data_IF_912214165675
#
_entry.id   IF_912214165675
#
_cell.length_a   1.000
_cell.length_b   1.000
_cell.length_c   1.000
_cell.angle_alpha   90.00
_cell.angle_beta   90.00
_cell.angle_gamma   90.00
#
_symmetry.space_group_name_H-M   'P 1'
#
loop_
_entity.id
_entity.type
_entity.pdbx_description
1 polymer ?
#
# COMPACT_ATOMS: atom_id res chain seq x y z
N UNK A 1 46.75 27.77 -36.76
CA UNK A 1 47.75 26.67 -35.46
C UNK A 1 47.31 27.10 -34.22
N UNK A 2 45.97 26.88 -34.09
CA UNK A 2 45.75 27.08 -32.05
C UNK A 2 45.51 25.47 -31.85
N UNK A 3 46.69 25.46 -31.03
CA UNK A 3 46.33 24.26 -30.16
C UNK A 3 45.48 23.45 -29.21
N UNK A 4 44.19 22.93 -29.20
CA UNK A 4 43.26 23.03 -28.41
C UNK A 4 43.76 21.41 -27.73
N UNK A 5 44.38 21.86 -26.58
CA UNK A 5 44.81 20.71 -25.69
C UNK A 5 43.46 20.14 -25.15
N UNK A 6 43.88 18.41 -24.58
CA UNK A 6 42.65 17.51 -24.23
C UNK A 6 42.61 18.23 -23.25
N UNK A 7 40.79 18.01 -22.45
CA UNK A 7 40.27 18.23 -21.35
C UNK A 7 41.13 17.09 -20.87
N UNK A 8 41.34 17.67 -19.22
CA UNK A 8 41.51 15.63 -18.34
C UNK A 8 40.66 15.07 -18.05
N UNK A 9 40.61 13.25 -18.13
CA UNK A 9 40.06 12.37 -18.00
C UNK A 9 39.31 12.72 -17.03
N UNK A 10 39.33 13.43 -15.86
CA UNK A 10 38.34 13.71 -14.73
C UNK A 10 36.93 14.28 -14.63
N UNK A 11 36.84 15.03 -15.77
CA UNK A 11 35.56 16.05 -15.71
C UNK A 11 34.40 15.22 -16.71
N UNK A 12 35.46 13.89 -17.83
CA UNK A 12 34.40 12.93 -18.04
C UNK A 12 33.65 12.03 -16.77
N UNK A 13 34.41 11.66 -15.97
CA UNK A 13 33.77 11.53 -14.83
C UNK A 13 32.86 11.56 -14.10
N UNK A 14 32.66 13.05 -14.06
CA UNK A 14 31.96 13.67 -13.24
C UNK A 14 29.99 13.67 -14.13
N UNK A 15 30.31 13.04 -15.13
CA UNK A 15 28.59 13.26 -16.28
C UNK A 15 28.30 11.87 -16.32
N UNK A 16 28.78 10.92 -15.56
CA UNK A 16 27.85 9.61 -15.11
C UNK A 16 27.85 9.99 -13.78
N UNK A 17 27.58 10.77 -12.80
CA UNK A 17 26.91 10.85 -11.04
C UNK A 17 25.78 11.71 -11.52
N UNK A 18 24.96 11.65 -12.18
CA UNK A 18 23.30 12.22 -12.23
C UNK A 18 22.69 10.59 -12.43
N UNK A 19 23.48 9.67 -11.61
CA UNK A 19 22.33 8.53 -11.34
C UNK A 19 21.20 8.75 -10.16
N UNK A 20 19.86 9.53 -10.73
CA UNK A 20 19.08 9.85 -9.76
C UNK A 20 18.77 8.46 -8.95
N UNK A 21 19.44 8.80 -7.60
CA UNK A 21 18.61 7.51 -6.28
C UNK A 21 17.69 7.44 -5.83
N UNK A 22 17.03 6.23 -7.33
CA UNK A 22 16.12 5.26 -6.79
C UNK A 22 14.71 5.46 -6.94
N UNK A 23 14.52 5.83 -8.43
CA UNK A 23 12.93 5.70 -9.49
C UNK A 23 12.22 4.19 -9.92
N UNK A 24 13.15 3.34 -9.84
CA UNK A 24 13.39 2.04 -10.06
C UNK A 24 13.03 0.90 -9.02
N UNK A 25 13.85 1.34 -7.60
CA UNK A 25 13.70 -0.04 -6.97
C UNK A 25 12.89 -0.99 -6.07
N UNK A 26 11.73 0.57 -5.85
CA UNK A 26 10.62 -0.03 -5.50
C UNK A 26 9.69 -1.14 -6.76
N UNK A 27 9.61 -0.33 -7.64
CA UNK A 27 8.72 -0.94 -8.69
C UNK A 27 9.41 -2.61 -9.08
N UNK A 28 10.89 -2.64 -9.15
CA UNK A 28 11.87 -3.97 -9.23
C UNK A 28 11.07 -4.73 -8.53
N UNK A 29 11.58 -4.35 -6.85
CA UNK A 29 11.01 -5.10 -5.61
C UNK A 29 9.39 -5.60 -5.76
N UNK A 30 8.69 -4.53 -5.93
CA UNK A 30 7.23 -5.54 -6.09
C UNK A 30 7.54 -6.31 -7.34
N UNK A 31 7.71 -6.03 -8.51
CA UNK A 31 7.56 -6.84 -9.66
C UNK A 31 8.37 -8.38 -9.50
N UNK A 32 9.38 -8.26 -8.73
CA UNK A 32 9.99 -9.56 -8.17
C UNK A 32 9.21 -10.24 -7.39
N UNK A 33 8.55 -9.74 -6.26
CA UNK A 33 7.65 -10.46 -5.13
C UNK A 33 6.76 -10.98 -5.74
N UNK A 34 6.04 -10.12 -7.15
CA UNK A 34 4.99 -10.86 -7.67
C UNK A 34 5.32 -11.78 -8.57
N UNK A 35 6.76 -11.98 -9.18
CA UNK A 35 6.87 -13.26 -9.90
C UNK A 35 7.42 -14.37 -8.95
N UNK A 36 7.37 -14.15 -7.31
CA UNK A 36 7.33 -15.92 -6.94
C UNK A 36 6.08 -16.12 -6.66
N UNK A 37 4.66 -15.49 -7.17
CA UNK A 37 3.28 -16.34 -7.11
C UNK A 37 3.45 -17.37 -8.08
N UNK A 38 2.20 -18.19 -7.50
CA UNK A 38 2.24 -19.52 -8.52
C UNK A 38 1.15 -18.38 -9.43
N UNK A 39 0.77 -19.31 -11.01
CA UNK A 39 0.50 -18.59 -12.10
C UNK A 39 -1.20 -18.61 -11.92
N UNK A 40 -1.76 -19.19 -11.07
CA UNK A 40 -3.03 -19.06 -10.79
C UNK A 40 -3.58 -17.60 -9.71
N UNK A 41 -2.36 -17.69 -9.08
CA UNK A 41 -2.73 -16.36 -7.97
C UNK A 41 -2.50 -15.20 -8.56
N UNK A 42 -1.21 -15.13 -9.46
CA UNK A 42 -1.10 -13.84 -10.67
C UNK A 42 -2.60 -13.67 -11.36
N UNK A 43 -2.68 -14.77 -11.92
CA UNK A 43 -4.13 -14.77 -12.39
C UNK A 43 -5.40 -14.01 -12.14
N UNK A 44 -5.65 -14.42 -10.81
CA UNK A 44 -6.53 -13.86 -9.65
C UNK A 44 -6.26 -12.85 -9.45
N UNK A 45 -5.17 -12.21 -9.26
CA UNK A 45 -4.69 -11.30 -9.18
C UNK A 45 -4.23 -9.81 -9.72
N UNK A 46 -4.48 -9.87 -11.16
CA UNK A 46 -4.46 -9.62 -12.55
C UNK A 46 -5.78 -9.05 -12.90
N UNK A 47 -6.84 -10.05 -12.54
CA UNK A 47 -8.02 -9.86 -12.76
C UNK A 47 -8.58 -9.23 -11.57
N UNK A 48 -8.28 -9.38 -10.57
CA UNK A 48 -8.70 -8.28 -9.58
C UNK A 48 -8.01 -6.55 -9.33
N UNK A 49 -7.17 -6.62 -9.61
CA UNK A 49 -6.38 -5.35 -10.43
C UNK A 49 -7.30 -4.90 -11.47
N UNK A 50 -7.02 -5.24 -12.72
CA UNK A 50 -8.34 -4.86 -13.57
C UNK A 50 -9.74 -4.65 -13.32
N UNK A 51 -10.30 -5.45 -12.07
CA UNK A 51 -11.44 -4.84 -11.71
C UNK A 51 -11.77 -3.81 -11.15
N UNK A 52 -10.80 -3.29 -9.96
CA UNK A 52 -10.61 -2.21 -9.08
C UNK A 52 -10.03 -1.16 -10.07
N UNK A 53 -9.56 -1.01 -11.13
CA UNK A 53 -8.86 0.11 -11.81
C UNK A 53 -10.39 0.52 -13.14
N UNK A 54 -11.08 -0.72 -13.29
CA UNK A 54 -12.47 -0.53 -13.76
C UNK A 54 -13.00 0.57 -13.21
N UNK A 55 -13.48 0.23 -11.70
CA UNK A 55 -13.93 0.45 -10.65
C UNK A 55 -13.82 2.06 -10.81
N UNK A 56 -12.37 2.35 -10.28
CA UNK A 56 -12.02 3.32 -9.99
C UNK A 56 -11.49 4.52 -11.30
N UNK A 57 -11.57 3.89 -12.44
CA UNK A 57 -12.11 4.95 -13.74
C UNK A 57 -13.50 5.18 -13.96
N UNK A 58 -14.17 4.37 -13.70
CA UNK A 58 -16.05 4.39 -13.81
C UNK A 58 -16.06 5.97 -12.74
N UNK A 59 -15.11 5.68 -11.48
CA UNK A 59 -15.58 6.79 -10.33
C UNK A 59 -15.50 7.95 -10.68
N UNK A 60 -14.23 8.02 -11.09
CA UNK A 60 -13.15 9.18 -11.50
C UNK A 60 -14.05 9.85 -13.01
N UNK A 61 -14.59 8.88 -13.85
CA UNK A 61 -14.98 9.39 -15.17
C UNK A 61 -16.63 10.27 -14.43
N UNK A 62 -17.32 9.48 -13.73
CA UNK A 62 -18.29 10.39 -13.17
C UNK A 62 -18.12 11.57 -11.90
N UNK A 63 -17.02 11.34 -11.34
CA UNK A 63 -16.42 12.85 -10.81
C UNK A 63 -16.02 14.02 -11.83
N UNK A 64 -15.45 13.61 -12.96
CA UNK A 64 -14.99 14.51 -14.12
C UNK A 64 -15.92 15.21 -14.79
N UNK A 65 -17.14 14.16 -15.00
CA UNK A 65 -18.48 14.36 -15.47
C UNK A 65 -19.29 15.07 -14.80
N UNK A 66 -19.67 15.10 -13.85
CA UNK A 66 -20.49 16.12 -12.71
C UNK A 66 -19.56 17.12 -12.02
N UNK A 67 -20.24 18.44 -12.49
CA UNK A 67 -19.62 19.51 -12.25
C UNK A 67 -19.96 19.88 -10.25
N UNK A 68 -20.90 19.30 -9.97
CA UNK A 68 -21.12 19.93 -8.70
C UNK A 68 -20.18 18.64 -7.56
N UNK A 69 -19.99 17.23 -8.30
CA UNK A 69 -19.16 16.37 -7.35
C UNK A 69 -18.00 16.63 -7.63
N UNK A 70 -17.38 17.00 -8.62
CA UNK A 70 -15.47 17.98 -9.00
C UNK A 70 -16.03 18.98 -7.93
N UNK A 71 -16.55 19.73 -7.76
CA UNK A 71 -16.43 20.69 -6.61
C UNK A 71 -17.21 20.85 -5.26
N UNK A 72 -17.60 19.53 -5.19
CA UNK A 72 -17.63 18.77 -3.74
C UNK A 72 -16.26 18.38 -3.53
N UNK A 73 -15.74 17.42 -4.41
CA UNK A 73 -14.79 17.01 -4.11
C UNK A 73 -13.17 17.88 -3.91
N UNK A 74 -13.04 19.11 -4.90
CA UNK A 74 -12.02 19.54 -4.63
C UNK A 74 -12.23 20.43 -3.16
N UNK A 75 -13.44 21.24 -3.06
CA UNK A 75 -13.81 22.27 -1.79
C UNK A 75 -13.26 20.94 -0.61
N UNK A 76 -13.80 19.79 -0.66
CA UNK A 76 -13.14 18.96 0.12
C UNK A 76 -11.81 18.80 0.24
N UNK A 77 -10.89 18.52 -0.76
CA UNK A 77 -9.41 18.25 -0.74
C UNK A 77 -9.14 19.94 -0.27
N UNK A 78 -9.64 21.03 -0.69
CA UNK A 78 -8.63 22.51 -0.06
C UNK A 78 -8.94 22.75 1.36
N UNK A 79 -10.03 21.99 1.66
CA UNK A 79 -10.04 22.13 3.06
C UNK A 79 -8.98 21.21 3.88
N UNK A 80 -8.76 20.49 4.00
CA UNK A 80 -7.73 19.61 4.46
C UNK A 80 -6.17 19.96 4.25
N UNK A 81 -5.65 19.97 5.55
CA UNK A 81 -4.22 20.35 5.63
C UNK A 81 -3.25 19.23 4.89
N UNK A 82 -1.88 19.38 4.63
CA UNK A 82 -1.28 19.25 4.21
C UNK A 82 -1.14 17.40 4.86
N UNK A 83 -0.75 17.59 6.16
CA UNK A 83 -0.95 15.71 6.90
C UNK A 83 -2.26 15.33 6.36
N UNK A 84 -3.25 16.03 6.47
CA UNK A 84 -4.39 15.23 6.14
C UNK A 84 -4.33 14.76 4.60
N UNK A 85 -3.76 15.51 3.93
CA UNK A 85 -3.43 14.84 2.22
C UNK A 85 -2.68 13.87 2.28
N UNK A 86 -1.28 13.65 2.50
CA UNK A 86 -0.66 12.95 2.80
C UNK A 86 -1.40 11.19 3.71
N UNK A 87 -2.21 11.66 4.46
CA UNK A 87 -2.96 10.86 5.26
C UNK A 87 -3.90 10.00 4.14
N UNK A 88 -5.10 10.48 3.50
CA UNK A 88 -6.03 10.02 2.28
C UNK A 88 -4.92 9.02 1.41
N UNK A 89 -3.71 9.51 0.82
CA UNK A 89 -2.72 8.93 -0.39
C UNK A 89 -2.23 7.64 0.09
N UNK A 90 -2.25 7.79 2.02
CA UNK A 90 -1.23 6.61 3.20
C UNK A 90 -2.41 5.25 3.05
N UNK A 91 -3.54 5.84 3.54
CA UNK A 91 -4.81 5.27 3.55
C UNK A 91 -5.08 4.42 1.79
N UNK A 92 -5.06 4.95 0.68
CA UNK A 92 -5.19 4.49 -0.83
C UNK A 92 -3.85 3.49 -0.65
N UNK A 93 -3.00 3.93 -0.32
CA UNK A 93 -1.20 3.16 -0.63
C UNK A 93 -1.84 1.53 0.46
N UNK A 94 -2.07 1.80 1.86
CA UNK A 94 -2.63 0.59 2.78
C UNK A 94 -3.57 -0.09 1.88
N UNK A 95 -4.87 0.36 1.32
CA UNK A 95 -5.89 -0.42 0.82
C UNK A 95 -5.14 -1.20 -0.90
N UNK A 96 -4.10 -0.76 -1.85
CA UNK A 96 -3.77 -1.40 -3.13
C UNK A 96 -2.75 -2.35 -1.96
N UNK A 97 -1.96 -2.04 -0.92
CA UNK A 97 -0.83 -2.82 -0.97
C UNK A 97 -1.83 -4.26 0.03
N UNK A 98 -2.62 -4.25 0.85
CA UNK A 98 -3.46 -5.29 0.54
C UNK A 98 -4.14 -5.81 -0.06
N UNK A 99 -4.74 -5.68 -1.01
CA UNK A 99 -5.07 -6.07 -2.43
C UNK A 99 -3.80 -6.57 -2.89
N UNK A 100 -2.70 -6.50 -3.26
CA UNK A 100 -1.07 -7.03 -3.47
C UNK A 100 -1.49 -8.32 -2.70
N UNK A 101 -1.03 -8.10 -1.43
CA UNK A 101 -0.38 -8.65 -0.64
C UNK A 101 -1.31 -10.38 -0.30
N UNK A 102 -2.69 -9.66 0.08
CA UNK A 102 -4.25 -11.15 -0.03
C UNK A 102 -3.90 -12.46 -1.40
N UNK A 103 -2.87 -11.95 -2.09
CA UNK A 103 -2.95 -13.66 -2.96
C UNK A 103 -1.81 -14.26 -2.58
N UNK A 104 -1.20 -13.56 -1.77
CA UNK A 104 0.54 -14.53 -0.87
C UNK A 104 -0.25 -15.90 0.05
N UNK A 105 0.57 -16.30 -0.02
CA UNK A 105 0.61 -18.03 1.05
C UNK A 105 1.65 -17.70 1.92
N UNK A 106 1.16 -17.56 3.19
CA UNK A 106 -0.01 -17.67 3.72
C UNK A 106 -0.48 -15.88 3.59
N UNK A 107 -1.99 -15.64 3.46
CA UNK A 107 -1.74 -14.40 3.11
C UNK A 107 -2.19 -13.63 4.61
N UNK A 108 -1.42 -12.10 4.51
CA UNK A 108 -1.53 -11.35 5.90
C UNK A 108 -2.89 -11.38 6.15
N UNK A 109 -3.24 -10.82 7.82
CA UNK A 109 -4.38 -10.69 7.99
C UNK A 109 -4.76 -9.30 7.59
N UNK A 110 -6.17 -9.30 7.31
CA UNK A 110 -6.80 -7.86 6.57
C UNK A 110 -6.35 -6.64 7.82
N UNK A 111 -6.21 -5.56 7.28
CA UNK A 111 -6.73 -4.38 8.13
C UNK A 111 -7.38 -4.03 8.85
N UNK A 112 -7.53 -3.65 9.98
CA UNK A 112 -9.06 -3.19 10.52
C UNK A 112 -9.70 -2.40 9.83
N UNK A 113 -11.22 -2.55 9.45
CA UNK A 113 -11.97 -1.91 8.23
C UNK A 113 -11.57 -0.17 8.45
N UNK A 114 -10.24 0.38 7.91
CA UNK A 114 -9.92 1.06 7.04
C UNK A 114 -11.55 2.09 6.24
N UNK A 115 -12.31 2.57 7.15
CA UNK A 115 -13.48 3.12 6.66
C UNK A 115 -13.32 4.19 5.95
N UNK A 116 -13.53 3.76 4.53
CA UNK A 116 -13.04 5.02 3.59
C UNK A 116 -14.83 5.51 3.71
N UNK A 117 -15.21 6.97 3.78
CA UNK A 117 -15.81 7.77 3.65
C UNK A 117 -15.97 7.79 1.95
N UNK A 118 -17.18 8.15 1.41
CA UNK A 118 -17.10 7.55 0.18
C UNK A 118 -16.40 9.04 -0.69
N UNK A 119 -16.17 10.14 0.35
CA UNK A 119 -15.99 11.63 0.14
C UNK A 119 -14.61 11.49 0.11
N UNK A 120 -13.59 10.54 0.67
CA UNK A 120 -12.46 10.59 0.94
C UNK A 120 -11.75 9.79 0.33
N UNK A 121 -12.19 8.66 -0.44
CA UNK A 121 -11.74 8.22 -1.56
C UNK A 121 -12.15 9.23 -2.83
N UNK A 122 -13.07 9.80 -3.46
CA UNK A 122 -13.40 10.28 -4.43
C UNK A 122 -12.49 11.94 -4.47
N UNK A 123 -12.39 12.25 -3.01
CA UNK A 123 -10.76 13.54 -2.97
C UNK A 123 -9.22 12.69 -2.96
N UNK A 124 -8.71 11.40 -2.41
CA UNK A 124 -7.94 10.81 -2.97
C UNK A 124 -7.53 10.58 -4.29
N UNK A 125 -8.73 10.12 -5.26
CA UNK A 125 -8.77 9.53 -6.30
C UNK A 125 -8.52 11.21 -7.24
N UNK A 126 -8.82 12.02 -6.61
CA UNK A 126 -8.67 13.24 -7.46
C UNK A 126 -7.25 13.75 -7.30
N UNK A 127 -7.16 13.64 -6.06
CA UNK A 127 -5.24 13.92 -5.93
C UNK A 127 -4.81 13.07 -6.21
N UNK A 128 -4.52 12.19 -6.77
CA UNK A 128 -3.52 11.18 -7.33
C UNK A 128 -4.00 11.51 -8.83
N UNK A 129 -5.30 11.84 -9.17
CA UNK A 129 -5.40 11.78 -10.77
C UNK A 129 -4.26 13.73 -10.77
N UNK A 130 -4.52 14.75 -10.02
CA UNK A 130 -3.94 15.90 -9.98
C UNK A 130 -2.40 15.64 -9.92
N UNK A 131 -1.88 14.92 -8.83
CA UNK A 131 0.00 14.59 -9.12
C UNK A 131 0.02 13.99 -10.13
N UNK A 132 -0.72 12.81 -10.91
CA UNK A 132 -0.52 12.11 -12.32
C UNK A 132 -0.08 13.63 -13.25
N UNK A 133 -0.94 14.24 -13.12
CA UNK A 133 -1.45 15.04 -14.69
C UNK A 133 -0.71 16.42 -14.06
N UNK A 134 -0.24 16.92 -12.87
CA UNK A 134 1.02 17.54 -12.42
C UNK A 134 2.56 17.05 -12.83
N UNK A 135 2.73 15.71 -12.51
CA UNK A 135 3.80 15.25 -12.97
C UNK A 135 4.06 15.57 -14.44
N UNK A 136 3.75 14.95 -15.48
CA UNK A 136 3.56 14.72 -16.78
C UNK A 136 3.23 16.25 -17.39
N UNK A 137 2.71 17.34 -16.56
CA UNK A 137 2.55 18.43 -17.13
C UNK A 137 2.86 19.56 -16.28
N UNK A 138 3.37 20.20 -15.59
CA UNK A 138 3.88 21.07 -14.72
C UNK A 138 3.31 22.15 -14.97
N UNK A 139 3.09 22.93 -15.82
CA UNK A 139 2.35 24.00 -16.33
C UNK A 139 0.74 24.12 -16.39
N UNK A 140 0.19 22.62 -16.36
CA UNK A 140 -1.49 22.85 -16.32
C UNK A 140 -2.11 23.33 -15.21
N UNK A 141 -1.87 23.62 -14.13
CA UNK A 141 -2.65 24.60 -13.18
C UNK A 141 -2.26 26.14 -13.32
N UNK A 142 -1.27 26.33 -13.80
CA UNK A 142 -0.61 27.86 -14.43
C UNK A 142 -1.35 28.59 -15.48
N UNK A 143 -1.38 27.47 -16.60
CA UNK A 143 -2.20 28.00 -17.99
C UNK A 143 -3.96 28.11 -18.00
N UNK A 144 -4.18 27.03 -16.94
CA UNK A 144 -5.73 27.08 -16.88
C UNK A 144 -6.26 27.69 -15.89
N UNK A 145 -7.75 28.60 -16.48
CA UNK A 145 -8.12 28.88 -15.04
C UNK A 145 -8.91 28.13 -13.79
N UNK A 146 -8.96 28.35 -12.80
CA UNK A 146 -9.81 27.61 -12.20
C UNK A 146 -10.99 27.10 -12.19
N UNK A 147 -11.98 27.83 -13.13
CA UNK A 147 -13.07 27.51 -13.62
C UNK A 147 -13.10 26.74 -14.91
N UNK A 148 -12.08 26.17 -15.33
CA UNK A 148 -12.02 25.21 -16.53
C UNK A 148 -10.89 23.74 -15.94
N UNK A 149 -10.88 24.16 -14.67
CA UNK A 149 -9.76 22.66 -14.10
C UNK A 149 -10.36 21.83 -14.45
N UNK A 150 -11.99 21.45 -14.17
CA UNK A 150 -12.44 20.29 -14.41
C UNK A 150 -12.68 19.74 -16.07
N UNK A 151 -12.68 20.94 -16.86
CA UNK A 151 -12.68 20.06 -18.34
C UNK A 151 -11.41 20.30 -19.35
N UNK A 152 -10.45 20.89 -18.04
CA UNK A 152 -8.72 20.35 -18.65
C UNK A 152 -8.03 19.37 -18.10
N UNK A 153 -8.56 18.59 -16.84
CA UNK A 153 -8.58 17.55 -16.36
C UNK A 153 -9.20 16.40 -16.98
N UNK A 154 -10.61 16.23 -17.32
CA UNK A 154 -11.44 15.45 -17.87
C UNK A 154 -10.84 15.58 -19.71
N UNK A 155 -10.42 16.38 -20.09
CA UNK A 155 -9.65 16.12 -21.36
C UNK A 155 -8.20 15.55 -21.50
N UNK A 156 -7.44 16.17 -20.49
CA UNK A 156 -6.24 15.40 -19.84
C UNK A 156 -6.13 13.75 -19.77
N UNK A 157 -7.34 13.35 -18.99
CA UNK A 157 -7.75 12.23 -18.13
C UNK A 157 -8.27 11.70 -19.61
N UNK A 158 -9.05 11.85 -20.49
CA UNK A 158 -8.87 11.76 -21.83
C UNK A 158 -8.20 11.11 -22.88
N UNK A 159 -7.05 12.12 -22.92
CA UNK A 159 -6.12 11.90 -23.92
C UNK A 159 -5.02 11.30 -23.68
N UNK A 160 -5.02 10.74 -22.51
CA UNK A 160 -3.51 9.90 -21.97
C UNK A 160 -3.63 9.92 -20.32
N UNK A 161 -3.89 9.01 -19.91
CA UNK A 161 -3.20 8.67 -18.09
C UNK A 161 -3.16 6.74 -17.94
N UNK A 162 -2.16 6.91 -17.37
CA UNK A 162 -1.52 5.41 -16.95
C UNK A 162 -2.92 4.24 -16.16
N UNK A 163 -4.21 5.56 -15.94
CA UNK A 163 -5.45 4.87 -15.48
C UNK A 163 -5.94 4.38 -16.79
N UNK A 164 -6.16 5.23 -17.83
CA UNK A 164 -6.67 4.73 -19.39
C UNK A 164 -5.85 3.92 -20.37
N UNK A 165 -6.01 2.81 -19.55
CA UNK A 165 -5.22 1.44 -20.28
C UNK A 165 -6.46 0.97 -21.11
N UNK A 166 -6.86 1.88 -22.41
CA UNK A 166 -7.42 1.54 -23.41
C UNK A 166 -7.08 0.58 -24.36
N UNK A 167 -5.33 0.28 -24.70
CA UNK A 167 -4.87 -0.43 -26.02
C UNK A 167 -3.73 -0.66 -25.77
N UNK A 168 -3.10 -1.49 -24.38
CA UNK A 168 -2.56 -2.49 -24.77
C UNK A 168 -2.43 -3.75 -24.16
N UNK A 169 -2.00 -5.08 -25.06
CA UNK A 169 -2.84 -6.50 -25.36
C UNK A 169 -2.88 -6.75 -24.45
N UNK A 170 -3.35 -7.91 -24.08
CA UNK A 170 -3.80 -8.78 -23.13
C UNK A 170 -2.55 -10.03 -22.84
N UNK A 171 -1.16 -8.91 -21.87
CA UNK A 171 -0.16 -9.83 -21.46
C UNK A 171 -0.69 -9.02 -19.90
N UNK A 172 0.14 -10.48 -18.98
CA UNK A 172 -0.53 -9.48 -17.44
C UNK A 172 0.67 -8.48 -17.58
N UNK A 173 1.46 -7.96 -18.00
CA UNK A 173 2.19 -6.36 -17.75
C UNK A 173 1.70 -5.23 -18.11
N UNK A 174 0.63 -5.41 -19.27
CA UNK A 174 -0.27 -4.04 -19.48
C UNK A 174 -0.94 -3.41 -17.48
N UNK A 175 -1.45 -4.67 -17.07
CA UNK A 175 -2.73 -3.75 -15.81
C UNK A 175 -1.27 -4.00 -14.55
N UNK A 176 -0.52 -4.64 -14.69
CA UNK A 176 0.90 -4.37 -13.36
C UNK A 176 1.50 -3.87 -13.23
N UNK A 177 2.19 -3.34 -14.17
CA UNK A 177 3.05 -1.95 -14.22
C UNK A 177 2.47 -1.07 -13.88
N UNK A 178 2.01 -0.27 -14.43
CA UNK A 178 1.13 0.88 -14.38
C UNK A 178 0.67 0.82 -12.87
N UNK A 179 -0.03 -0.20 -12.42
CA UNK A 179 -0.53 -0.84 -10.87
C UNK A 179 0.45 -0.57 -9.67
N UNK A 180 1.63 -0.96 -9.80
CA UNK A 180 2.87 -1.40 -8.95
C UNK A 180 3.56 0.31 -9.31
N UNK A 181 3.44 0.64 -10.23
CA UNK A 181 4.39 2.33 -10.40
C UNK A 181 3.64 3.18 -9.71
N UNK A 182 1.85 3.26 -9.27
CA UNK A 182 1.17 3.88 -8.56
C UNK A 182 1.47 3.64 -7.29
N UNK A 183 1.32 2.12 -6.81
CA UNK A 183 1.76 2.14 -5.46
C UNK A 183 3.07 2.71 -4.88
N UNK A 184 4.25 2.11 -6.27
CA UNK A 184 5.44 3.08 -5.45
C UNK A 184 5.45 4.48 -5.57
N UNK A 185 4.53 5.31 -6.46
CA UNK A 185 4.57 6.79 -6.40
C UNK A 185 4.01 7.10 -4.76
N UNK A 186 3.14 6.26 -4.36
CA UNK A 186 2.16 6.38 -3.49
C UNK A 186 2.78 6.25 -1.90
N UNK A 187 4.06 4.98 -1.64
CA UNK A 187 4.77 4.64 -1.11
C UNK A 187 5.93 6.34 -0.69
N UNK A 188 6.43 6.59 -2.36
CA UNK A 188 7.58 7.97 -2.07
C UNK A 188 6.74 9.25 -1.73
N UNK A 189 5.80 9.27 -1.70
CA UNK A 189 4.84 10.56 -1.48
C UNK A 189 4.73 9.97 0.06
N UNK A 190 4.35 9.05 0.86
CA UNK A 190 3.75 8.55 2.21
C UNK A 190 5.64 8.58 2.79
N UNK A 191 6.69 8.49 2.63
CA UNK A 191 7.83 7.82 3.25
C UNK A 191 8.91 9.18 2.95
N UNK A 192 8.58 10.23 1.91
CA UNK A 192 9.56 11.05 1.79
C UNK A 192 9.74 12.36 2.00
N UNK A 193 9.29 12.23 3.43
CA UNK A 193 9.92 13.52 4.58
C UNK A 193 10.74 12.30 5.35
N UNK A 194 12.01 12.35 5.47
CA UNK A 194 12.57 11.28 6.19
C UNK A 194 13.06 11.49 7.73
N UNK A 195 11.48 11.64 8.27
CA UNK A 195 11.48 11.23 9.69
C UNK A 195 11.22 9.85 10.01
N UNK A 196 12.33 9.15 10.06
CA UNK A 196 12.82 8.29 11.11
C UNK A 196 11.71 8.56 11.71
N UNK A 197 10.40 8.13 12.22
CA UNK A 197 9.59 7.67 13.24
C UNK A 197 10.22 6.61 14.22
N UNK A 198 10.99 6.46 15.24
CA UNK A 198 11.15 5.85 16.14
C UNK A 198 9.98 4.69 16.28
N UNK A 199 10.61 3.41 16.03
CA UNK A 199 9.75 2.37 16.20
C UNK A 199 8.92 2.20 17.73
N UNK A 200 8.28 2.88 17.58
CA UNK A 200 6.87 3.08 19.02
C UNK A 200 6.27 1.34 19.05
N UNK A 201 6.49 0.63 19.84
CA UNK A 201 5.71 -0.77 19.77
C UNK A 201 3.99 -0.11 19.79
N UNK A 202 3.51 -0.38 18.64
CA UNK A 202 2.30 -0.07 18.63
C UNK A 202 1.38 -1.11 19.54
N UNK A 203 0.10 -0.87 19.50
CA UNK A 203 -1.09 -1.55 19.95
C UNK A 203 -1.20 -2.09 18.64
N UNK A 204 -1.89 -3.38 19.12
CA UNK A 204 -2.74 -4.07 18.10
C UNK A 204 -4.30 -3.75 17.93
N UNK A 205 -4.85 -3.54 16.87
CA UNK A 205 -5.97 -2.90 16.23
C UNK A 205 -7.39 -3.67 17.07
N UNK A 206 -7.78 -2.81 17.74
CA UNK A 206 -9.44 -3.71 18.73
C UNK A 206 -9.93 -4.70 17.69
N UNK A 207 -10.23 -4.47 16.75
CA UNK A 207 -11.12 -5.26 15.61
C UNK A 207 -9.99 -6.43 15.26
N UNK A 208 -8.50 -6.38 14.97
CA UNK A 208 -8.17 -7.12 14.83
C UNK A 208 -7.65 -8.40 16.03
N UNK A 209 -7.90 -7.72 17.43
CA UNK A 209 -7.86 -8.46 18.54
C UNK A 209 -9.73 -9.20 18.47
N UNK A 210 -9.78 -8.21 18.46
CA UNK A 210 -11.85 -9.10 18.47
C UNK A 210 -12.16 -10.21 17.60
N UNK A 211 -11.11 -10.10 16.12
CA UNK A 211 -11.39 -11.29 15.06
C UNK A 211 -10.61 -12.65 15.40
N UNK A 212 -10.01 -12.62 16.31
CA UNK A 212 -9.14 -13.94 16.74
C UNK A 212 -9.81 -15.03 16.83
N UNK A 213 -9.70 -16.47 16.27
CA UNK A 213 -10.89 -17.39 16.38
C UNK A 213 -10.14 -17.70 18.29
N UNK A 214 -11.73 -18.15 18.76
CA UNK A 214 -11.57 -18.80 20.20
C UNK A 214 -11.68 -19.92 20.04
N UNK A 215 -10.85 -21.27 20.49
CA UNK A 215 -10.56 -22.27 20.12
C UNK A 215 -11.38 -23.10 21.59
N UNK A 216 -11.32 -24.37 21.58
CA UNK A 216 -12.13 -24.47 22.48
C UNK A 216 -10.59 -26.33 22.48
N UNK A 217 -9.91 -25.66 24.22
CA UNK A 217 -8.78 -26.53 23.99
C UNK A 217 -8.70 -28.26 24.72
N UNK A 218 -10.07 -29.04 23.55
CA UNK A 218 -10.17 -29.94 23.56
C UNK A 218 -10.25 -30.88 22.23
N UNK A 219 -9.69 -30.48 20.75
CA UNK A 219 -9.87 -30.65 19.47
C UNK A 219 -8.44 -31.40 18.80
N UNK A 220 -8.17 -32.41 19.58
CA UNK A 220 -7.23 -33.33 18.87
C UNK A 220 -5.72 -33.34 19.24
N UNK A 221 -4.70 -33.63 20.27
CA UNK A 221 -3.79 -34.17 20.33
C UNK A 221 -2.95 -33.15 20.51
N UNK A 222 -2.31 -32.58 21.87
CA UNK A 222 -1.55 -32.33 22.57
C UNK A 222 -1.52 -30.99 23.24
N UNK A 223 -2.05 -31.20 24.66
CA UNK A 223 -2.49 -30.19 25.66
C UNK A 223 -1.10 -28.85 25.39
N UNK A 224 -1.80 -27.83 25.05
CA UNK A 224 -0.94 -26.78 25.05
C UNK A 224 -0.47 -25.69 26.00
N UNK A 225 0.88 -25.94 26.56
CA UNK A 225 1.39 -24.60 27.86
C UNK A 225 1.06 -23.31 27.33
N UNK A 226 0.53 -22.52 28.32
CA UNK A 226 0.13 -20.88 27.56
C UNK A 226 2.04 -20.46 28.06
N UNK A 227 2.44 -19.48 26.68
CA UNK A 227 3.61 -19.87 27.31
C UNK A 227 4.14 -18.05 28.57
N UNK A 228 2.73 -17.46 28.65
CA UNK A 228 3.04 -16.44 29.12
C UNK A 228 2.62 -16.48 31.01
N UNK A 229 1.66 -17.73 31.09
CA UNK A 229 1.45 -18.39 32.59
C UNK A 229 2.16 -19.50 32.83
N UNK A 230 2.73 -20.08 31.99
CA UNK A 230 3.59 -21.13 32.19
C UNK A 230 1.85 -22.60 32.39
N UNK A 231 0.67 -22.42 32.51
CA UNK A 231 -0.32 -23.02 33.09
C UNK A 231 -0.95 -24.00 31.47
N UNK A 232 -1.31 -25.12 31.80
CA UNK A 232 -2.40 -25.95 30.84
C UNK A 232 -3.46 -25.19 30.31
N UNK A 233 -3.38 -25.30 29.05
CA UNK A 233 -5.10 -25.27 28.72
C UNK A 233 -5.65 -26.09 28.62
N UNK A 234 -6.71 -25.89 29.56
CA UNK A 234 -7.57 -26.88 29.57
C UNK A 234 -8.81 -26.58 28.47
N UNK A 235 -9.81 -27.67 28.46
CA UNK A 235 -11.09 -27.57 27.49
C UNK A 235 -12.36 -26.65 28.65
N UNK A 236 -12.54 -25.70 27.38
CA UNK A 236 -13.81 -24.74 28.18
C UNK A 236 -12.96 -23.37 28.63
N UNK A 237 -11.76 -22.84 28.33
CA UNK A 237 -11.16 -21.64 28.83
C UNK A 237 -11.29 -20.81 27.94
N UNK A 238 -11.22 -19.81 27.70
CA UNK A 238 -10.86 -18.68 26.86
C UNK A 238 -9.69 -18.79 25.70
N UNK A 239 -9.45 -19.61 24.90
CA UNK A 239 -8.06 -19.98 24.42
C UNK A 239 -8.53 -19.07 23.14
N UNK A 240 -7.59 -18.49 22.88
CA UNK A 240 -7.15 -18.13 21.46
C UNK A 240 -6.00 -18.63 20.57
N UNK A 241 -6.40 -18.37 19.47
CA UNK A 241 -5.29 -18.74 18.09
C UNK A 241 -5.12 -17.44 18.02
N UNK A 242 -3.51 -17.24 17.89
CA UNK A 242 -3.35 -15.64 16.69
C UNK A 242 -3.62 -16.69 15.28
N UNK A 243 -3.45 -15.18 14.26
CA UNK A 243 -2.96 -15.80 12.84
C UNK A 243 -1.39 -16.59 12.48
N UNK A 244 -0.60 -16.48 13.79
CA UNK A 244 0.46 -17.54 13.12
C UNK A 244 0.53 -18.87 13.98
N UNK A 245 -0.79 -19.20 14.22
CA UNK A 245 -1.21 -20.64 14.88
C UNK A 245 -0.67 -20.63 16.54
N UNK A 246 -0.35 -19.85 16.81
CA UNK A 246 0.16 -20.17 19.00
C UNK A 246 -0.78 -19.39 19.25
N UNK A 247 -0.87 -20.83 20.22
CA UNK A 247 -2.16 -20.56 21.33
C UNK A 247 -2.42 -19.92 22.89
N UNK A 248 -2.97 -18.99 23.37
CA UNK A 248 -2.28 -18.43 24.83
C UNK A 248 -4.07 -18.73 25.56
N UNK A 249 -4.15 -18.10 26.34
CA UNK A 249 -5.26 -18.07 27.08
C UNK A 249 -5.46 -15.95 26.88
N UNK A 250 -6.91 -15.59 26.86
CA UNK A 250 -7.31 -14.95 26.34
C UNK A 250 -6.97 -13.40 27.53
N UNK A 251 -6.86 -14.31 29.19
CA UNK A 251 -6.28 -13.29 29.59
C UNK A 251 -4.93 -12.77 29.87
N UNK A 252 -4.49 -13.53 29.26
CA UNK A 252 -2.93 -13.69 28.97
C UNK A 252 -1.97 -13.01 27.80
N UNK A 253 -3.13 -13.21 26.61
CA UNK A 253 -2.51 -12.44 25.90
C UNK A 253 -3.32 -10.93 25.41
N UNK A 254 -4.52 -10.52 25.68
CA UNK A 254 -5.26 -9.19 26.04
C UNK A 254 -4.09 -8.06 26.65
N UNK A 255 -4.04 -7.90 27.45
CA UNK A 255 -2.65 -7.61 28.28
C UNK A 255 -1.56 -6.68 27.57
N UNK A 256 -1.07 -8.10 26.44
CA UNK A 256 0.14 -8.02 25.63
C UNK A 256 -0.45 -7.17 24.40
N UNK A 257 -1.69 -7.50 23.64
CA UNK A 257 -1.77 -7.10 22.54
C UNK A 257 -2.18 -5.68 22.50
N UNK A 258 -3.15 -4.98 24.26
CA UNK A 258 -3.30 -3.55 24.39
C UNK A 258 -1.54 -3.09 24.08
N UNK A 259 -0.37 -3.64 24.55
CA UNK A 259 1.15 -2.91 24.48
C UNK A 259 1.34 -3.26 23.41
N UNK A 260 1.02 -4.55 23.08
CA UNK A 260 2.31 -4.84 21.32
C UNK A 260 1.22 -5.19 20.40
N UNK A 261 1.78 -5.50 18.89
CA UNK A 261 1.47 -6.21 18.22
C UNK A 261 1.98 -7.16 17.77
N UNK A 262 2.41 -7.62 18.45
CA UNK A 262 3.66 -9.02 18.14
C UNK A 262 3.19 -10.66 18.87
N UNK A 263 3.40 -11.36 17.98
CA UNK A 263 3.14 -13.00 18.86
C UNK A 263 4.19 -12.81 20.12
N UNK A 264 4.80 -13.07 20.98
CA UNK A 264 5.25 -13.59 22.14
C UNK A 264 6.24 -14.98 21.76
N UNK A 265 5.52 -15.21 20.88
CA UNK A 265 6.47 -17.00 20.40
C UNK A 265 7.24 -16.46 19.21
N UNK A 266 6.64 -15.88 18.02
CA UNK A 266 7.51 -15.95 16.92
C UNK A 266 7.49 -14.50 16.47
N UNK A 267 7.15 -13.44 16.91
CA UNK A 267 7.27 -11.59 16.65
C UNK A 267 6.15 -11.85 14.99
N UNK A 268 5.29 -12.67 15.20
CA UNK A 268 4.49 -12.29 13.93
C UNK A 268 3.48 -11.24 14.51
N UNK A 269 3.62 -10.23 13.24
CA UNK A 269 2.69 -8.78 13.46
C UNK A 269 1.58 -8.72 13.21
N UNK A 270 0.46 -8.44 14.06
CA UNK A 270 -0.94 -8.07 13.93
C UNK A 270 -1.28 -7.27 13.51
N UNK A 271 -2.21 -6.45 12.80
CA UNK A 271 -3.02 -5.32 12.31
C UNK A 271 -2.89 -4.55 13.67
N UNK A 272 -2.22 -2.74 13.45
CA UNK A 272 -2.52 -1.52 13.74
C UNK A 272 -3.76 -0.92 13.33
N UNK A 273 -3.88 -0.44 14.25
CA UNK A 273 -4.85 0.99 14.27
C UNK A 273 -3.72 2.46 12.97
N UNK A 274 -2.90 1.79 13.53
CA UNK A 274 -1.59 3.55 12.83
C UNK A 274 -1.41 2.64 11.25
N UNK A 275 -2.35 3.71 10.42
CA UNK A 275 -2.05 3.80 9.00
C UNK A 275 -0.28 3.21 8.78
N UNK A 276 0.45 4.43 9.18
CA UNK A 276 1.83 4.12 8.63
C UNK A 276 2.96 3.20 9.18
N UNK A 277 2.59 2.72 10.23
CA UNK A 277 3.21 1.35 10.64
C UNK A 277 2.23 0.15 9.78
N UNK A 278 1.24 0.03 9.20
CA UNK A 278 0.78 -1.17 8.93
C UNK A 278 1.06 -0.68 7.17
N UNK A 279 1.09 -0.15 6.67
CA UNK A 279 1.64 0.60 5.02
C UNK A 279 3.00 -0.12 5.16
N UNK A 280 4.09 -0.19 6.15
CA UNK A 280 5.26 -0.47 6.31
C UNK A 280 5.55 -2.23 7.02
N UNK A 281 4.14 -2.36 7.58
CA UNK A 281 4.20 -4.09 7.95
C UNK A 281 4.24 -4.54 6.39
N UNK A 282 3.15 -4.00 5.59
CA UNK A 282 3.14 -4.93 4.15
C UNK A 282 3.76 -4.67 3.26
N UNK A 283 4.43 -3.69 3.13
CA UNK A 283 5.95 -3.33 2.48
C UNK A 283 6.78 -4.06 2.76
N UNK A 284 7.14 -4.10 4.51
CA UNK A 284 8.45 -5.05 4.92
C UNK A 284 7.56 -6.54 4.04
N UNK A 285 6.51 -7.07 4.20
CA UNK A 285 6.09 -8.63 3.78
C UNK A 285 6.13 -8.75 2.24
N UNK A 286 6.73 -7.57 1.18
CA UNK A 286 6.80 -7.92 0.33
C UNK A 286 8.57 -7.85 -0.31
N UNK A 287 8.48 -7.14 0.67
CA UNK A 287 10.07 -7.54 0.40
C UNK A 287 11.14 -8.44 1.13
N UNK A 288 10.59 -8.77 2.13
CA UNK A 288 10.88 -10.55 2.42
C UNK A 288 10.41 -11.70 1.13
N UNK A 289 9.11 -11.37 0.52
CA UNK A 289 8.57 -12.25 -0.53
C UNK A 289 9.61 -11.90 -1.93
N UNK A 290 10.06 -10.65 -2.12
CA UNK A 290 10.75 -10.55 -3.19
C UNK A 290 12.35 -11.27 -2.51
N UNK A 291 12.83 -11.10 -1.47
CA UNK A 291 13.65 -12.40 -1.14
C UNK A 291 14.34 -13.31 -1.39
N UNK A 292 12.99 -13.91 -0.65
CA UNK A 292 12.60 -15.63 -1.14
C UNK A 292 12.82 -16.01 -2.36
N UNK A 293 12.61 -15.33 -3.41
CA UNK A 293 12.52 -15.94 -4.95
C UNK A 293 13.90 -15.62 -5.69
N UNK A 294 15.02 -15.10 -5.04
CA UNK A 294 16.08 -14.82 -5.31
C UNK A 294 16.83 -16.03 -4.59
N UNK A 295 16.93 -17.00 -3.73
CA UNK A 295 17.54 -18.18 -3.24
C UNK A 295 17.43 -19.11 -3.99
N UNK A 296 16.82 -19.44 -5.18
CA UNK A 296 16.09 -20.33 -6.12
C UNK A 296 16.91 -20.67 -7.29
#
# INVERSE_FOLDING_TARGET
MEYQTPLPPAEAEAAAKNDFPGEGNETRMIMAALSTLPPHNLAALTSSILSLADARRRRLSALLTSPAAFSLALAHLHSLSLPQKTHLVAKHLLSSLHHLTSHFSPPPPPPPAAFFHHRDADAALLLLLLCDLLHRHPDLLDATPYDHWRLALAAHYRAGSVLSHREIGVFYGGVLTPYVELVSRCWRFVTGDGRGEKKAEAPAAPAAVVALPSVDGGGGGGGGECVVCKEAMEEGRDVCELPCRHLFHWSCILPWLVKRNTCPCCRFQLPTEDVGGEIRRLWGFLVDAAGCGAAV
#
